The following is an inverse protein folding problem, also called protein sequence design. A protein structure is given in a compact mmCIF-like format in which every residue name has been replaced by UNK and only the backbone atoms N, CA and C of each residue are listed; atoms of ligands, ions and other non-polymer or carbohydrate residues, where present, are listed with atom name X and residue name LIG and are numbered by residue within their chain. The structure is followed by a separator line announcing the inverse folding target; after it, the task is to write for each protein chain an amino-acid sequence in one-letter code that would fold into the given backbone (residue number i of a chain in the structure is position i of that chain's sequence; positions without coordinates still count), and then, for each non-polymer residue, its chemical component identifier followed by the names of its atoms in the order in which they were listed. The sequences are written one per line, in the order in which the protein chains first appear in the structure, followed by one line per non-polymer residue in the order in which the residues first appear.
data_IF_469277605346
#
_entry.id   IF_469277605346
#
_cell.length_a   1.000
_cell.length_b   1.000
_cell.length_c   1.000
_cell.angle_alpha   90.00
_cell.angle_beta   90.00
_cell.angle_gamma   90.00
#
_symmetry.space_group_name_H-M   'P 1'
#
loop_
_entity.id
_entity.type
_entity.pdbx_description
1 polymer ?
#
# COMPACT_ATOMS: atom_id res chain seq x y z
N UNK A 1 9.92 15.41 -2.23
CA UNK A 1 9.31 16.58 -2.53
C UNK A 1 9.45 17.32 -3.32
N UNK A 2 8.96 17.71 -4.54
CA UNK A 2 9.51 19.20 -5.45
C UNK A 2 9.76 20.51 -4.37
N UNK A 3 10.31 21.39 -5.07
CA UNK A 3 10.24 22.47 -3.54
C UNK A 3 9.24 23.62 -4.30
N UNK A 4 8.96 24.58 -3.33
CA UNK A 4 7.99 25.53 -3.94
C UNK A 4 7.81 26.15 -5.13
N UNK A 5 9.10 26.52 -5.83
CA UNK A 5 9.70 27.02 -6.96
C UNK A 5 8.99 26.03 -8.04
N UNK A 6 9.90 24.78 -8.18
CA UNK A 6 9.27 23.78 -8.91
C UNK A 6 7.80 23.79 -9.01
N UNK A 7 7.36 23.45 -7.71
CA UNK A 7 5.33 23.36 -7.87
C UNK A 7 4.96 24.58 -8.31
N UNK A 8 5.53 25.67 -8.00
CA UNK A 8 4.88 26.70 -9.10
C UNK A 8 5.12 27.30 -10.19
N UNK A 9 5.72 26.71 -10.98
CA UNK A 9 6.07 26.01 -12.34
C UNK A 9 5.61 25.76 -12.72
N UNK A 10 4.51 24.23 -12.03
CA UNK A 10 3.96 23.15 -12.53
C UNK A 10 2.01 24.00 -11.94
N UNK A 11 2.07 24.49 -11.11
CA UNK A 11 0.55 25.08 -11.04
C UNK A 11 0.78 26.24 -10.77
N UNK A 12 0.84 27.39 -11.89
CA UNK A 12 0.63 28.95 -11.91
C UNK A 12 -0.57 29.09 -11.11
N UNK A 13 -0.14 30.74 -9.90
CA UNK A 13 -0.99 31.25 -9.17
C UNK A 13 -0.45 30.26 -7.82
N UNK A 14 -0.16 29.24 -7.21
CA UNK A 14 0.44 29.04 -6.09
C UNK A 14 1.32 29.67 -5.34
N UNK A 15 0.81 30.09 -3.97
CA UNK A 15 1.72 30.80 -3.33
C UNK A 15 2.31 30.64 -2.12
N UNK A 16 3.87 31.11 -1.23
CA UNK A 16 4.26 30.69 -0.56
C UNK A 16 3.42 30.42 0.53
N UNK A 17 2.88 30.94 0.87
CA UNK A 17 1.99 30.96 2.28
C UNK A 17 0.62 30.35 2.28
N UNK A 18 0.09 29.60 1.25
CA UNK A 18 -1.18 28.87 1.03
C UNK A 18 -0.58 27.58 1.63
N UNK A 19 -1.88 27.48 2.32
CA UNK A 19 -1.95 25.64 3.01
C UNK A 19 -1.34 24.62 2.46
N UNK A 20 -0.98 23.55 2.96
CA UNK A 20 -0.53 21.81 2.56
C UNK A 20 -1.46 21.77 0.64
N UNK A 21 -2.94 21.71 1.56
CA UNK A 21 -3.71 20.92 0.55
C UNK A 21 -3.44 21.56 -0.88
N UNK A 22 -3.06 22.96 -1.78
CA UNK A 22 -2.34 23.16 -2.51
C UNK A 22 -1.63 23.30 -2.69
N UNK A 23 -0.17 22.79 -2.47
CA UNK A 23 1.24 21.69 -3.02
C UNK A 23 0.45 20.55 -3.39
N UNK A 24 -0.47 19.67 -2.53
CA UNK A 24 -0.44 18.83 -2.94
C UNK A 24 -1.05 18.42 -3.93
N UNK A 25 -2.14 19.46 -4.60
CA UNK A 25 -2.46 19.89 -6.18
C UNK A 25 -0.96 19.72 -7.21
N UNK A 26 -0.58 20.76 -7.06
CA UNK A 26 0.65 20.88 -7.89
C UNK A 26 1.53 19.61 -7.92
N UNK A 27 1.75 18.57 -6.59
CA UNK A 27 2.33 17.29 -6.68
C UNK A 27 1.72 16.59 -7.44
N UNK A 28 0.22 16.25 -7.46
CA UNK A 28 -0.36 15.43 -8.11
C UNK A 28 -0.52 15.66 -9.75
N UNK A 29 0.28 17.07 -10.20
CA UNK A 29 0.59 17.23 -11.39
C UNK A 29 1.85 16.85 -11.57
N UNK A 30 2.91 17.55 -11.10
CA UNK A 30 3.95 16.84 -11.31
C UNK A 30 4.12 15.09 -11.20
N UNK A 31 3.23 14.26 -10.53
CA UNK A 31 3.20 12.89 -10.97
C UNK A 31 2.51 12.00 -12.16
N UNK A 32 1.64 13.69 -12.83
CA UNK A 32 0.43 12.89 -13.74
C UNK A 32 -1.06 12.34 -13.42
N UNK A 33 -0.66 12.76 -12.22
CA UNK A 33 -1.54 11.72 -11.24
C UNK A 33 -3.11 12.75 -11.02
N UNK A 34 -3.76 13.61 -11.32
CA UNK A 34 -4.24 14.61 -10.83
C UNK A 34 -5.58 13.98 -11.74
N UNK A 35 -6.56 13.74 -11.04
CA UNK A 35 -8.02 13.21 -10.92
C UNK A 35 -8.87 14.04 -10.42
N UNK A 36 -10.19 14.21 -11.09
CA UNK A 36 -11.37 15.00 -10.29
C UNK A 36 -12.78 14.05 -9.91
N UNK A 37 -12.81 13.31 -8.99
CA UNK A 37 -13.97 12.63 -8.71
C UNK A 37 -15.55 13.41 -8.10
N UNK A 38 -15.82 13.44 -9.27
CA UNK A 38 -17.76 14.03 -8.84
C UNK A 38 -18.44 13.41 -7.88
N UNK A 39 -18.99 13.75 -6.80
CA UNK A 39 -19.97 12.46 -5.73
C UNK A 39 -21.04 13.40 -5.87
N UNK A 40 -22.56 13.11 -5.86
CA UNK A 40 -24.06 13.44 -5.71
C UNK A 40 -24.31 12.67 -4.01
N UNK A 41 -24.39 13.78 -3.49
CA UNK A 41 -24.93 13.08 -1.88
C UNK A 41 -25.86 14.56 -1.97
N UNK A 42 -27.24 13.68 -1.55
CA UNK A 42 -28.46 15.09 -0.79
C UNK A 42 -28.73 15.50 -2.50
N UNK A 43 -28.58 15.71 -3.34
CA UNK A 43 -28.56 16.61 -4.50
C UNK A 43 -28.05 17.40 -4.61
N UNK A 44 -26.88 17.47 -3.82
CA UNK A 44 -25.17 18.55 -3.64
C UNK A 44 -24.38 17.69 -3.94
N UNK A 45 -23.61 18.70 -5.63
CA UNK A 45 -22.06 17.72 -6.12
C UNK A 45 -21.27 18.19 -4.96
N UNK A 46 -20.35 17.05 -4.92
CA UNK A 46 -19.27 17.31 -3.75
C UNK A 46 -17.98 17.02 -5.02
N UNK A 47 -16.96 17.80 -4.92
CA UNK A 47 -16.06 17.76 -6.04
C UNK A 47 -14.85 17.57 -5.00
N UNK A 48 -13.67 15.85 -5.77
CA UNK A 48 -12.74 15.65 -4.61
C UNK A 48 -12.01 15.24 -5.58
N UNK A 49 -10.35 15.54 -4.75
CA UNK A 49 -9.17 15.03 -5.64
C UNK A 49 -8.52 14.02 -4.96
N UNK A 50 -8.36 12.91 -5.49
CA UNK A 50 -7.68 12.17 -4.51
C UNK A 50 -6.53 12.04 -4.64
N UNK A 51 -5.51 12.11 -3.26
CA UNK A 51 -3.99 12.29 -3.18
C UNK A 51 -3.45 11.35 -2.94
N UNK A 52 -3.62 9.94 -2.03
CA UNK A 52 -2.80 9.10 -2.07
C UNK A 52 -3.92 7.68 -1.31
N UNK A 53 -4.29 7.29 -2.32
CA UNK A 53 -5.45 6.42 -1.98
C UNK A 53 -4.52 4.42 -1.80
N UNK A 54 -4.27 3.55 -0.61
CA UNK A 54 -3.62 2.89 -0.22
C UNK A 54 -3.96 2.17 0.30
N UNK A 55 -4.18 0.56 1.09
CA UNK A 55 -4.43 0.01 2.47
C UNK A 55 -4.28 0.66 3.69
N UNK A 56 -2.92 1.25 3.63
CA UNK A 56 -2.32 2.02 4.53
C UNK A 56 -3.24 3.74 5.13
N UNK A 57 -3.63 3.89 3.79
CA UNK A 57 -4.06 5.86 4.01
C UNK A 57 -4.32 6.18 2.93
N UNK A 58 -5.44 6.53 3.03
CA UNK A 58 -6.46 7.29 1.96
C UNK A 58 -6.22 8.88 2.47
N UNK A 59 -6.05 9.77 1.73
CA UNK A 59 -5.98 11.15 1.36
C UNK A 59 -6.90 11.69 0.20
N UNK A 60 -7.23 13.00 0.40
CA UNK A 60 -8.03 13.20 -0.78
C UNK A 60 -8.28 14.85 -0.01
N UNK A 61 -8.71 15.73 -1.07
CA UNK A 61 -8.85 16.99 -0.67
C UNK A 61 -10.38 17.26 -1.22
N UNK A 62 -11.34 18.03 -0.54
CA UNK A 62 -12.75 18.17 -1.07
C UNK A 62 -12.71 19.99 -1.53
N UNK A 63 -13.50 20.09 -2.35
CA UNK A 63 -13.43 21.87 -2.55
C UNK A 63 -14.99 21.81 -1.80
N UNK A 64 -14.49 23.34 -0.92
CA UNK A 64 -15.66 23.42 0.18
C UNK A 64 -16.51 24.79 -0.86
N UNK A 65 -17.50 24.21 -0.77
CA UNK A 65 -18.75 25.53 -1.57
C UNK A 65 -18.42 25.61 -2.81
N UNK A 66 -18.06 24.21 -3.77
CA UNK A 66 -17.25 24.36 -5.07
C UNK A 66 -18.79 24.02 -6.39
N UNK A 67 -18.45 25.15 -7.58
CA UNK A 67 -19.17 25.21 -8.27
C UNK A 67 -18.28 24.97 -9.42
N UNK A 68 -18.94 24.27 -10.26
CA UNK A 68 -18.40 24.03 -12.06
C UNK A 68 -18.69 24.56 -12.82
N UNK A 69 -17.97 25.30 -13.66
CA UNK A 69 -18.08 25.44 -15.58
C UNK A 69 -17.42 24.62 -16.15
N UNK A 70 -18.39 24.17 -17.19
CA UNK A 70 -17.74 23.05 -18.51
C UNK A 70 -17.90 21.86 -17.87
N UNK A 71 -17.35 20.61 -18.53
CA UNK A 71 -17.42 19.69 -18.20
C UNK A 71 -15.87 18.84 -18.39
N UNK A 72 -16.36 18.53 -17.05
CA UNK A 72 -14.92 17.36 -16.76
C UNK A 72 -14.91 15.98 -17.19
N UNK A 73 -14.04 15.85 -18.58
CA UNK A 73 -14.27 14.35 -19.05
C UNK A 73 -12.56 13.77 -18.49
N UNK A 74 -13.56 12.52 -17.62
CA UNK A 74 -12.28 11.50 -16.81
C UNK A 74 -11.35 11.33 -17.77
N UNK A 75 -11.66 10.60 -19.11
CA UNK A 75 -10.99 10.15 -19.79
C UNK A 75 -9.83 10.73 -20.63
N UNK A 76 -10.39 12.55 -20.39
CA UNK A 76 -9.18 12.70 -20.82
C UNK A 76 -7.67 13.21 -19.83
N UNK A 77 -6.83 13.35 -20.92
CA UNK A 77 -5.89 14.24 -20.33
C UNK A 77 -5.88 15.30 -19.63
N UNK A 78 -5.37 15.60 -18.35
CA UNK A 78 -5.14 16.65 -18.15
C UNK A 78 -4.21 17.10 -18.31
N UNK A 79 -3.59 18.27 -19.34
CA UNK A 79 -3.07 18.99 -20.06
C UNK A 79 -2.08 19.72 -19.00
N UNK A 80 -2.87 20.99 -18.80
CA UNK A 80 -2.36 21.89 -17.56
C UNK A 80 -3.69 22.14 -16.80
N UNK A 81 -2.39 22.67 -15.16
CA UNK A 81 -3.62 23.18 -14.48
C UNK A 81 -3.05 24.96 -13.85
N UNK A 82 -4.46 25.55 -13.90
CA UNK A 82 -3.81 27.01 -13.56
C UNK A 82 -4.62 27.13 -12.18
N UNK A 83 -4.04 27.83 -11.38
CA UNK A 83 -4.49 28.25 -9.89
C UNK A 83 -5.00 29.45 -9.43
N UNK A 84 -6.38 30.53 -9.64
CA UNK A 84 -6.38 31.60 -9.59
C UNK A 84 -6.57 32.14 -7.93
N UNK A 85 -6.21 32.88 -7.83
CA UNK A 85 -6.26 33.26 -6.38
C UNK A 85 -7.81 34.18 -6.13
N UNK A 86 -8.01 34.61 -4.72
CA UNK A 86 -9.22 34.96 -4.75
C UNK A 86 -8.97 36.50 -5.16
N UNK A 87 -10.05 36.87 -5.75
CA UNK A 87 -10.65 38.14 -5.97
C UNK A 87 -11.60 38.87 -4.83
N UNK A 88 -12.41 39.66 -5.36
CA UNK A 88 -13.28 40.49 -4.28
C UNK A 88 -14.72 39.43 -3.96
N UNK A 89 -14.69 38.18 -4.83
CA UNK A 89 -15.76 37.10 -4.20
C UNK A 89 -15.04 36.36 -3.18
N UNK A 90 -13.67 36.13 -2.71
CA UNK A 90 -13.30 35.48 -1.56
C UNK A 90 -13.45 34.13 -1.97
N UNK A 91 -13.45 33.78 -3.79
CA UNK A 91 -12.93 32.40 -3.97
C UNK A 91 -11.66 31.86 -5.12
N UNK A 92 -11.24 30.83 -4.32
CA UNK A 92 -10.13 30.36 -5.58
C UNK A 92 -10.93 29.65 -6.87
N UNK A 93 -10.22 29.95 -8.01
CA UNK A 93 -10.42 29.04 -9.54
C UNK A 93 -9.52 27.67 -9.55
N UNK A 94 -9.75 26.59 -10.21
CA UNK A 94 -9.07 25.98 -10.93
C UNK A 94 -9.27 25.74 -11.83
N UNK A 95 -8.86 25.92 -12.99
CA UNK A 95 -8.87 25.66 -14.45
C UNK A 95 -7.82 24.54 -14.77
N UNK A 96 -8.74 23.52 -14.99
CA UNK A 96 -8.14 22.55 -15.98
C UNK A 96 -8.38 22.29 -16.94
N UNK A 97 -7.49 22.11 -17.92
CA UNK A 97 -7.39 21.47 -19.08
C UNK A 97 -7.29 20.17 -19.86
N UNK A 98 -7.66 19.82 -20.45
CA UNK A 98 -8.02 18.72 -20.91
C UNK A 98 -7.94 18.19 -22.64
N UNK A 99 -7.09 17.88 -23.28
CA UNK A 99 -6.59 17.89 -24.44
C UNK A 99 -6.31 19.09 -24.74
N UNK A 100 -6.76 19.85 -25.81
CA UNK A 100 -6.82 20.58 -27.06
C UNK A 100 -7.67 21.87 -26.17
N UNK A 101 -9.21 21.40 -26.62
CA UNK A 101 -10.39 22.13 -26.57
C UNK A 101 -10.60 22.26 -25.32
N UNK A 102 -10.69 21.45 -24.86
CA UNK A 102 -11.69 21.10 -23.39
C UNK A 102 -11.19 21.92 -22.22
N UNK A 103 -11.78 23.00 -21.56
CA UNK A 103 -11.48 23.62 -20.13
C UNK A 103 -12.98 23.57 -18.90
N UNK A 104 -12.20 23.23 -18.18
CA UNK A 104 -13.27 22.81 -16.99
C UNK A 104 -12.82 24.33 -16.04
N UNK A 105 -13.60 25.03 -14.88
CA UNK A 105 -13.38 25.77 -14.25
C UNK A 105 -14.10 25.32 -12.77
N UNK A 106 -13.52 24.99 -11.71
CA UNK A 106 -13.82 24.93 -9.99
C UNK A 106 -13.63 25.98 -9.48
N UNK A 107 -14.62 26.56 -9.30
CA UNK A 107 -14.67 27.56 -8.12
C UNK A 107 -15.16 27.05 -6.64
N UNK A 108 -14.23 27.88 -5.51
CA UNK A 108 -14.33 27.27 -4.45
C UNK A 108 -13.72 27.84 -3.42
N UNK A 109 -14.22 27.53 -1.99
CA UNK A 109 -14.10 28.72 -0.88
C UNK A 109 -12.01 28.55 -0.26
N UNK A 110 -12.40 27.19 -0.65
CA UNK A 110 -10.78 26.42 0.26
C UNK A 110 -10.69 24.75 -0.27
N UNK A 111 -9.69 24.38 -0.16
CA UNK A 111 -10.04 23.06 0.00
C UNK A 111 -9.26 21.97 1.40
N UNK A 112 -10.41 21.36 1.62
CA UNK A 112 -10.31 20.37 2.76
C UNK A 112 -9.52 18.93 2.22
N UNK A 113 -8.32 18.92 3.26
CA UNK A 113 -7.91 17.58 3.67
C UNK A 113 -8.45 16.64 4.51
N UNK A 114 -9.05 15.22 3.91
CA UNK A 114 -9.49 13.95 4.36
C UNK A 114 -8.34 13.65 4.68
N UNK A 115 -8.04 12.91 5.83
CA UNK A 115 -7.11 11.58 5.92
C UNK A 115 -7.53 10.73 6.80
N UNK A 116 -7.38 9.29 6.16
CA UNK A 116 -7.87 8.22 7.03
C UNK A 116 -6.73 7.03 7.16
N UNK A 117 -6.21 6.59 8.20
CA UNK A 117 -5.10 5.33 8.48
C UNK A 117 -5.62 4.42 8.51
N UNK A 118 -5.19 3.23 8.01
CA UNK A 118 -6.18 1.84 8.04
C UNK A 118 -5.20 0.68 8.35
N UNK A 119 -5.41 -0.48 9.14
CA UNK A 119 -4.94 -1.56 9.35
C UNK A 119 -4.93 -2.38 8.26
N UNK A 120 -3.67 -2.18 7.73
CA UNK A 120 -3.10 -2.90 6.11
C UNK A 120 -2.61 -4.23 6.50
N UNK A 121 -2.53 -4.84 7.36
CA UNK A 121 -1.76 -5.81 7.62
C UNK A 121 -2.32 -7.32 7.17
N UNK A 122 -3.66 -6.72 7.80
CA UNK A 122 -4.94 -8.13 7.40
C UNK A 122 -5.66 -8.05 5.87
N UNK A 123 -5.14 -7.69 5.42
CA UNK A 123 -5.44 -7.28 3.41
C UNK A 123 -4.48 -7.70 3.08
N UNK A 124 -4.76 -8.36 1.57
CA UNK A 124 -3.60 -9.35 1.22
C UNK A 124 -3.99 -9.45 -0.13
N UNK A 125 -2.97 -9.06 -1.11
CA UNK A 125 -3.52 -9.38 -2.65
C UNK A 125 -2.24 -10.10 -3.41
N UNK A 126 -2.93 -11.04 -4.39
CA UNK A 126 -2.31 -12.29 -5.07
C UNK A 126 -2.61 -11.86 -6.55
N UNK A 127 -1.01 -11.55 -7.20
CA UNK A 127 -0.97 -11.34 -8.54
C UNK A 127 -0.29 -12.13 -9.07
N UNK A 128 0.81 -12.76 -8.26
CA UNK A 128 2.02 -13.61 -9.01
C UNK A 128 1.89 -14.77 -8.19
N UNK A 129 1.59 -16.04 -8.37
CA UNK A 129 1.32 -17.43 -7.44
C UNK A 129 3.05 -18.03 -7.50
N UNK A 130 3.09 -17.95 -6.40
CA UNK A 130 4.48 -18.91 -5.51
C UNK A 130 5.00 -18.30 -4.32
N UNK A 131 5.84 -17.23 -4.01
CA UNK A 131 6.42 -16.75 -3.29
C UNK A 131 5.75 -15.47 -2.32
N UNK A 132 4.53 -15.98 -1.85
CA UNK A 132 3.67 -15.13 -1.80
C UNK A 132 3.38 -14.43 -0.80
N UNK A 133 4.38 -14.83 0.47
CA UNK A 133 4.79 -14.43 1.77
C UNK A 133 5.83 -13.57 1.67
N UNK A 134 6.63 -13.47 0.67
CA UNK A 134 7.67 -12.13 0.49
C UNK A 134 7.27 -11.30 -0.09
N UNK A 135 5.86 -11.36 -1.40
CA UNK A 135 5.23 -10.53 -2.05
C UNK A 135 3.96 -9.71 -0.77
N UNK A 136 3.71 -10.59 -0.20
CA UNK A 136 2.88 -9.53 0.65
C UNK A 136 3.88 -8.90 1.65
N UNK A 137 4.74 -9.03 2.21
CA UNK A 137 5.72 -8.65 2.78
C UNK A 137 6.42 -7.08 1.76
N UNK A 138 6.53 -7.34 0.72
CA UNK A 138 6.97 -6.29 0.01
C UNK A 138 6.01 -5.11 -0.43
N UNK A 139 4.23 -5.31 -0.97
CA UNK A 139 3.27 -4.89 -0.82
C UNK A 139 3.15 -3.79 0.78
N UNK A 140 3.14 -4.53 1.54
CA UNK A 140 2.83 -3.81 2.81
C UNK A 140 3.92 -2.59 3.19
N UNK A 141 5.51 -3.18 3.18
CA UNK A 141 6.34 -2.45 3.26
C UNK A 141 6.39 -1.30 2.35
N UNK A 142 6.31 -1.18 0.80
CA UNK A 142 5.80 -0.42 0.09
C UNK A 142 4.66 0.33 0.29
N UNK A 143 3.52 -0.05 0.38
CA UNK A 143 2.60 0.70 0.64
C UNK A 143 2.87 1.58 2.21
N UNK A 144 3.45 1.32 3.36
CA UNK A 144 3.62 2.08 4.28
C UNK A 144 4.99 2.93 4.03
N UNK A 145 6.01 2.88 2.65
CA UNK A 145 6.47 3.38 2.34
C UNK A 145 6.08 4.64 1.41
N UNK A 146 5.10 4.20 0.59
CA UNK A 146 4.24 5.40 -0.16
C UNK A 146 3.69 6.15 0.97
N UNK A 147 2.70 5.63 1.76
CA UNK A 147 2.53 6.65 2.95
C UNK A 147 3.10 7.79 3.86
N UNK A 148 4.54 7.07 3.88
CA UNK A 148 5.92 7.73 4.19
C UNK A 148 6.01 8.75 3.62
N UNK A 149 6.67 8.34 2.76
CA UNK A 149 7.08 9.15 1.20
C UNK A 149 6.14 10.45 0.86
N UNK A 150 4.75 10.25 0.63
CA UNK A 150 3.96 11.15 0.17
C UNK A 150 2.97 12.11 1.40
N UNK A 151 2.52 11.39 2.30
CA UNK A 151 2.06 12.38 3.80
C UNK A 151 3.36 12.57 4.30
N UNK A 152 4.33 12.47 4.74
CA UNK A 152 5.23 13.12 5.67
C UNK A 152 5.01 11.77 6.49
N UNK A 153 6.85 11.73 7.70
CA UNK A 153 6.91 11.23 8.77
C UNK A 153 5.53 11.29 9.91
N UNK A 154 4.78 12.34 10.05
CA UNK A 154 3.79 12.96 11.09
C UNK A 154 2.90 12.33 11.20
N UNK A 155 2.61 11.17 9.68
CA UNK A 155 1.31 10.63 9.26
C UNK A 155 2.08 8.97 10.14
N UNK A 156 3.60 8.82 10.38
CA UNK A 156 3.83 7.34 10.43
C UNK A 156 3.87 7.12 11.69
N UNK A 157 3.56 5.81 12.21
CA UNK A 157 4.17 5.57 13.60
C UNK A 157 5.68 5.04 13.98
N UNK A 158 6.71 5.24 14.56
CA UNK A 158 7.88 4.96 15.23
C UNK A 158 8.50 3.58 14.25
N UNK A 159 7.36 2.51 14.20
CA UNK A 159 7.72 1.19 13.91
C UNK A 159 7.46 0.81 12.35
N UNK A 160 6.42 1.96 11.55
CA UNK A 160 6.66 2.23 10.17
C UNK A 160 7.62 2.96 9.75
N UNK A 161 8.42 3.86 10.38
CA UNK A 161 9.42 4.85 10.27
C UNK A 161 10.50 3.84 10.39
N UNK A 162 10.69 3.32 10.93
CA UNK A 162 11.86 2.33 10.94
C UNK A 162 12.02 1.25 10.22
N UNK A 163 11.20 0.97 9.62
CA UNK A 163 10.67 -0.57 8.69
C UNK A 163 10.82 -0.07 7.24
N UNK A 164 9.84 1.04 6.64
CA UNK A 164 9.82 1.47 5.35
C UNK A 164 10.66 1.66 4.56
N UNK A 165 11.82 1.58 5.25
CA UNK A 165 13.41 1.58 4.18
C UNK A 165 14.00 0.50 3.51
N UNK A 166 13.47 -0.86 4.05
CA UNK A 166 13.31 -2.02 3.89
C UNK A 166 12.71 -1.90 2.24
N UNK A 167 12.20 -1.16 1.34
CA UNK A 167 11.52 -1.08 0.19
C UNK A 167 12.84 -0.53 -0.51
N UNK A 168 13.66 -0.02 -0.55
CA UNK A 168 14.76 0.19 -0.77
C UNK A 168 15.87 -0.24 -0.88
N UNK A 169 15.72 -1.85 -0.35
CA UNK A 169 16.74 -2.89 -0.96
C UNK A 169 15.88 -3.62 -1.54
N UNK A 170 16.71 -3.39 -2.50
CA UNK A 170 16.50 -4.38 -4.54
C UNK A 170 16.53 -5.59 -3.92
N UNK A 171 17.31 -6.48 -3.37
CA UNK A 171 16.67 -8.03 -2.82
C UNK A 171 15.51 -8.37 -2.41
N UNK A 172 14.92 -7.19 -1.83
CA UNK A 172 13.57 -7.49 -0.93
C UNK A 172 12.95 -7.39 -1.66
N UNK A 173 13.11 -5.68 -2.94
CA UNK A 173 11.53 -5.61 -3.50
C UNK A 173 11.56 -6.62 -4.80
N UNK A 174 12.40 -7.49 -5.16
CA UNK A 174 12.54 -8.22 -6.01
C UNK A 174 11.06 -9.21 -6.10
N UNK A 175 10.49 -9.16 -5.25
CA UNK A 175 9.54 -10.16 -4.84
C UNK A 175 8.04 -9.47 -5.18
N UNK A 176 8.45 -7.87 -5.57
CA UNK A 176 7.13 -6.87 -6.01
C UNK A 176 6.29 -7.53 -7.74
N UNK A 177 5.43 -7.78 -7.69
CA UNK A 177 4.18 -8.19 -9.16
C UNK A 177 4.81 -7.17 -10.05
N UNK A 178 5.32 -6.15 -9.64
CA UNK A 178 5.45 -4.59 -10.46
C UNK A 178 6.28 -5.08 -11.08
N UNK A 179 6.28 -4.92 -12.55
CA UNK A 179 8.07 -4.71 -13.43
C UNK A 179 8.89 -4.50 -13.40
N UNK A 180 10.05 -5.12 -13.38
CA UNK A 180 11.18 -4.08 -13.10
C UNK A 180 11.71 -2.63 -12.96
N UNK A 181 11.17 -2.22 -13.68
CA UNK A 181 11.83 -0.42 -13.84
C UNK A 181 10.91 0.59 -13.19
N UNK A 182 9.96 0.43 -12.79
CA UNK A 182 8.76 1.15 -12.27
C UNK A 182 8.91 0.67 -10.51
N UNK A 183 9.38 -0.34 -10.34
CA UNK A 183 9.61 -0.30 -8.80
C UNK A 183 10.98 0.33 -8.70
N UNK A 184 11.84 0.14 -9.50
CA UNK A 184 13.50 0.44 -9.41
C UNK A 184 13.54 1.84 -9.64
N UNK A 185 12.42 2.89 -10.14
CA UNK A 185 12.67 4.22 -10.40
C UNK A 185 11.84 4.78 -8.99
N UNK A 186 10.48 4.28 -8.63
CA UNK A 186 10.13 4.60 -7.49
C UNK A 186 11.45 4.42 -5.90
N UNK A 187 11.42 3.60 -5.76
CA UNK A 187 11.98 2.89 -4.97
C UNK A 187 13.54 2.15 -5.54
N UNK A 188 14.74 3.65 -5.20
CA UNK A 188 16.28 3.06 -5.91
C UNK A 188 16.74 2.34 -4.98
N UNK A 189 18.06 1.95 -4.97
CA UNK A 189 18.78 1.30 -4.03
C UNK A 189 19.21 2.91 -3.31
N UNK A 190 19.04 2.77 -1.86
CA UNK A 190 19.35 3.93 -1.11
C UNK A 190 20.31 2.90 0.15
N UNK A 191 21.09 3.59 1.09
CA UNK A 191 21.46 3.39 2.04
C UNK A 191 20.75 2.74 3.01
N UNK A 192 19.68 3.75 3.27
CA UNK A 192 18.59 3.17 3.93
C UNK A 192 17.82 1.83 4.08
N UNK A 193 18.16 1.75 2.55
CA UNK A 193 17.41 0.15 3.15
C UNK A 193 18.48 -0.99 2.78
N UNK A 194 19.70 -0.66 2.78
CA UNK A 194 21.19 -1.67 3.55
C UNK A 194 21.24 -1.87 4.81
N UNK A 195 21.22 -0.65 5.69
CA UNK A 195 20.74 -0.33 7.02
C UNK A 195 19.67 -0.97 7.54
N UNK A 196 18.51 -0.34 7.23
CA UNK A 196 17.38 -1.75 7.78
C UNK A 196 17.49 -2.73 7.72
N UNK A 197 17.91 -4.00 6.83
CA UNK A 197 18.19 -5.00 6.56
C UNK A 197 19.17 -5.52 7.51
N UNK A 198 20.15 -4.64 7.31
CA UNK A 198 21.41 -5.22 8.34
C UNK A 198 20.49 -4.93 9.85
N UNK A 199 20.38 -3.97 10.74
CA UNK A 199 19.57 -4.23 11.49
C UNK A 199 18.36 -5.04 11.47
N UNK A 200 17.65 -5.31 10.73
CA UNK A 200 16.30 -6.69 10.96
C UNK A 200 17.73 -8.12 11.31
N UNK A 201 18.36 -8.21 10.38
CA UNK A 201 19.38 -9.84 10.11
C UNK A 201 19.77 -9.63 11.69
N UNK A 202 20.48 -8.21 12.21
CA UNK A 202 20.88 -8.69 13.55
C UNK A 202 19.82 -8.81 14.30
N UNK A 203 18.88 -8.34 14.68
CA UNK A 203 17.76 -9.00 15.67
C UNK A 203 17.45 -10.22 15.70
N UNK A 204 18.07 -11.08 14.39
CA UNK A 204 17.29 -12.71 14.56
C UNK A 204 18.50 -13.16 14.58
N UNK A 205 20.07 -12.48 14.42
CA UNK A 205 21.35 -13.22 14.78
C UNK A 205 21.50 -14.05 12.99
N UNK A 206 21.36 -13.18 12.00
CA UNK A 206 21.21 -13.91 10.90
C UNK A 206 22.90 -13.84 10.37
N UNK A 207 23.83 -14.00 10.73
CA UNK A 207 25.64 -13.70 10.68
C UNK A 207 25.67 -13.74 8.68
N UNK A 208 25.33 -14.80 8.56
CA UNK A 208 25.47 -15.01 7.03
C UNK A 208 24.88 -14.21 6.34
N UNK A 209 23.17 -13.86 6.61
CA UNK A 209 22.83 -13.11 5.52
C UNK A 209 23.30 -11.59 5.87
N UNK A 210 23.63 -11.26 7.11
CA UNK A 210 24.58 -9.75 7.51
C UNK A 210 25.51 -9.46 6.35
N UNK A 211 26.55 -11.04 6.38
CA UNK A 211 28.37 -11.02 5.35
C UNK A 211 27.76 -10.51 3.99
N UNK A 212 26.62 -11.39 3.71
CA UNK A 212 26.28 -11.56 2.10
C UNK A 212 25.50 -9.83 1.97
N UNK A 213 24.74 -9.08 2.85
CA UNK A 213 24.31 -7.76 2.65
C UNK A 213 25.50 -6.29 2.35
N UNK A 214 26.41 -7.14 3.49
CA UNK A 214 27.40 -6.25 3.38
C UNK A 214 28.12 -6.34 1.91
N UNK A 215 28.52 -7.67 1.60
CA UNK A 215 29.21 -7.41 0.29
C UNK A 215 28.15 -7.17 -0.89
N UNK A 216 26.86 -7.13 -1.11
CA UNK A 216 25.95 -6.58 -1.99
C UNK A 216 26.40 -4.40 -1.81
N UNK A 217 26.07 -4.06 -0.53
CA UNK A 217 26.77 -2.88 -0.34
C UNK A 217 27.91 -2.01 -0.94
N UNK A 218 28.66 -3.08 -0.61
CA UNK A 218 30.59 -2.29 -1.50
C UNK A 218 30.37 -2.59 -2.86
N UNK A 219 29.56 -3.62 -3.15
CA UNK A 219 29.52 -4.10 -4.74
C UNK A 219 28.35 -4.64 -5.56
N UNK A 220 26.98 -3.27 -5.46
CA UNK A 220 25.70 -3.91 -6.08
C UNK A 220 26.26 -3.90 -7.45
N UNK A 221 25.47 -5.18 -7.86
CA UNK A 221 25.75 -5.90 -9.20
C UNK A 221 24.41 -6.40 -9.08
N UNK A 222 23.37 -6.11 -10.37
CA UNK A 222 22.18 -7.22 -10.38
C UNK A 222 22.31 -8.79 -10.32
N UNK A 223 23.17 -9.33 -10.61
CA UNK A 223 23.90 -10.67 -10.53
C UNK A 223 23.75 -10.85 -8.56
N UNK A 224 24.67 -9.73 -7.82
CA UNK A 224 24.19 -10.12 -6.55
C UNK A 224 23.01 -9.72 -5.86
N UNK A 225 22.21 -8.76 -6.70
CA UNK A 225 20.77 -9.07 -6.00
C UNK A 225 19.97 -9.54 -6.28
N UNK A 226 20.02 -10.47 -7.84
CA UNK A 226 19.79 -11.54 -8.32
C UNK A 226 19.48 -13.11 -6.69
N UNK A 227 20.92 -12.84 -6.70
CA UNK A 227 21.47 -14.02 -6.03
C UNK A 227 20.88 -13.41 -4.34
N UNK A 228 21.24 -12.52 -3.51
CA UNK A 228 20.63 -11.97 -2.42
C UNK A 228 19.12 -12.21 -2.42
N UNK A 229 18.05 -11.93 -2.81
CA UNK A 229 16.61 -12.32 -3.05
C UNK A 229 16.41 -13.87 -3.13
N UNK A 230 17.30 -14.77 -3.81
CA UNK A 230 17.09 -16.12 -3.74
C UNK A 230 17.08 -16.53 -2.72
N UNK A 231 18.08 -16.17 -1.79
CA UNK A 231 18.64 -16.42 -0.66
C UNK A 231 17.59 -15.84 0.63
N UNK A 232 17.08 -15.38 0.24
CA UNK A 232 15.45 -15.51 1.52
C UNK A 232 14.22 -16.01 1.02
N UNK A 233 14.23 -16.92 0.39
CA UNK A 233 14.01 -18.35 0.18
C UNK A 233 14.59 -19.19 0.59
N UNK A 234 15.56 -19.00 1.34
CA UNK A 234 16.26 -20.37 2.03
C UNK A 234 15.29 -20.44 3.71
N UNK A 235 15.44 -21.41 4.10
CA UNK A 235 15.08 -22.10 5.59
C UNK A 235 15.63 -21.22 7.11
N UNK A 236 17.04 -20.34 6.51
CA UNK A 236 17.68 -20.17 7.39
C UNK A 236 17.05 -18.84 7.63
N UNK A 237 16.06 -17.87 6.95
CA UNK A 237 15.91 -16.93 6.67
C UNK A 237 14.25 -16.58 6.99
N UNK A 238 14.16 -17.76 7.77
CA UNK A 238 12.60 -17.99 8.44
C UNK A 238 12.28 -17.43 9.38
N UNK A 239 13.28 -17.08 10.17
CA UNK A 239 13.17 -15.90 11.46
C UNK A 239 13.54 -14.32 11.30
N UNK A 240 13.89 -14.47 9.99
CA UNK A 240 14.05 -12.81 8.93
C UNK A 240 12.72 -12.37 9.03
N UNK A 241 12.34 -13.55 8.25
CA UNK A 241 10.89 -12.94 7.39
C UNK A 241 9.55 -13.12 8.55
N UNK A 242 9.58 -14.28 9.75
CA UNK A 242 8.72 -13.64 10.98
C UNK A 242 8.73 -12.40 11.86
N UNK A 243 10.14 -11.88 11.55
CA UNK A 243 10.49 -10.74 12.47
C UNK A 243 10.11 -9.53 11.87
N UNK A 244 9.90 -9.25 10.32
CA UNK A 244 9.79 -8.50 9.63
C UNK A 244 8.31 -8.72 9.79
N UNK A 245 7.09 -9.49 9.43
CA UNK A 245 6.37 -9.92 9.44
C UNK A 245 5.91 -8.98 10.92
N UNK A 246 6.28 -9.38 11.83
CA UNK A 246 5.68 -8.71 13.47
C UNK A 246 6.05 -7.79 13.56
N UNK A 247 6.86 -7.24 13.30
CA UNK A 247 6.94 -5.57 12.76
C UNK A 247 5.80 -4.84 11.96
N UNK A 248 5.52 -5.29 10.85
CA UNK A 248 4.57 -5.20 10.02
C UNK A 248 3.27 -4.84 10.74
N UNK A 249 2.82 -6.45 11.47
CA UNK A 249 1.50 -6.36 12.60
C UNK A 249 1.74 -5.17 13.51
N UNK A 250 3.03 -4.53 14.34
CA UNK A 250 3.04 -4.31 15.26
C UNK A 250 2.72 -2.43 14.58
N UNK A 251 3.33 -2.41 13.30
CA UNK A 251 3.21 -1.14 12.94
C UNK A 251 1.42 -0.47 12.29
N UNK A 252 1.03 -1.81 11.87
CA UNK A 252 -0.23 -1.46 11.19
C UNK A 252 -1.34 -1.67 12.27
N UNK A 253 -1.31 -2.35 13.61
CA UNK A 253 -2.35 -2.55 14.34
C UNK A 253 -2.98 -1.62 15.35
N UNK A 254 -2.45 -0.46 15.47
CA UNK A 254 -3.36 0.60 16.07
C UNK A 254 -4.31 1.13 15.52
N UNK A 255 -4.03 0.80 13.83
CA UNK A 255 -5.14 1.67 13.02
C UNK A 255 -6.24 1.00 13.03
N UNK A 256 -7.49 1.67 12.91
CA UNK A 256 -8.29 1.05 12.55
C UNK A 256 -8.92 0.12 11.23
N UNK A 257 -10.07 -0.97 11.87
CA UNK A 257 -10.66 -1.66 10.35
C UNK A 257 -11.01 -0.87 9.63
N UNK A 258 -11.12 -0.75 8.25
CA UNK A 258 -12.11 0.39 7.20
C UNK A 258 -13.31 -0.42 7.75
N UNK A 259 -13.97 0.30 7.30
CA UNK A 259 -15.37 0.47 7.69
C UNK A 259 -16.60 0.65 6.31
N UNK A 260 -16.93 -0.24 5.62
CA UNK A 260 -17.76 -0.16 4.57
C UNK A 260 -19.23 -0.12 5.07
N UNK A 261 -19.71 0.44 5.65
CA UNK A 261 -21.31 0.68 6.40
C UNK A 261 -21.52 -0.74 6.97
N UNK A 262 -22.56 -0.88 7.42
CA UNK A 262 -23.33 -1.72 8.19
C UNK A 262 -23.78 -3.43 7.70
N UNK A 263 -24.31 -3.24 6.00
CA UNK A 263 -24.40 -4.01 5.48
C UNK A 263 -23.24 -4.81 5.07
N UNK A 264 -22.56 -3.97 4.36
CA UNK A 264 -21.18 -5.08 4.05
C UNK A 264 -20.16 -5.43 5.06
N UNK A 265 -20.03 -4.56 6.24
CA UNK A 265 -19.12 -5.11 7.21
C UNK A 265 -20.15 -6.33 7.94
N UNK A 266 -21.60 -6.13 8.17
CA UNK A 266 -21.95 -8.16 8.29
C UNK A 266 -21.59 -8.64 7.51
N UNK A 267 -21.48 -8.74 6.40
CA UNK A 267 -21.29 -9.59 5.80
C UNK A 267 -20.19 -10.22 5.60
N UNK A 268 -18.93 -9.69 6.10
CA UNK A 268 -17.53 -9.74 5.79
C UNK A 268 -17.64 -10.30 7.33
N UNK A 269 -18.25 -10.18 8.12
CA UNK A 269 -18.69 -10.86 9.94
C UNK A 269 -18.87 -12.21 9.43
N UNK A 270 -19.90 -12.51 8.91
CA UNK A 270 -20.67 -13.89 8.22
C UNK A 270 -19.71 -15.00 7.53
N UNK A 271 -18.98 -14.71 6.49
CA UNK A 271 -17.87 -14.60 5.65
C UNK A 271 -16.72 -15.51 6.63
N UNK A 272 -16.65 -14.46 7.14
CA UNK A 272 -15.23 -14.94 8.02
C UNK A 272 -15.53 -16.09 9.51
N UNK A 273 -17.01 -15.96 10.10
CA UNK A 273 -17.28 -16.88 10.43
C UNK A 273 -17.83 -18.02 10.08
N UNK A 274 -17.74 -18.28 8.83
CA UNK A 274 -18.21 -19.53 7.71
C UNK A 274 -16.55 -20.36 7.47
N UNK A 275 -15.49 -19.52 6.97
CA UNK A 275 -14.62 -20.38 7.10
C UNK A 275 -13.96 -20.57 8.55
N UNK A 276 -14.36 -19.86 9.76
CA UNK A 276 -13.92 -20.82 10.83
C UNK A 276 -14.65 -21.60 11.21
N UNK A 277 -15.52 -21.82 11.20
CA UNK A 277 -16.51 -23.05 11.08
C UNK A 277 -16.09 -24.11 10.26
N UNK A 278 -16.04 -24.14 9.06
CA UNK A 278 -15.55 -24.96 8.21
C UNK A 278 -14.47 -25.46 8.42
N UNK A 279 -13.34 -24.75 8.67
CA UNK A 279 -12.10 -25.39 9.15
C UNK A 279 -11.86 -25.97 10.72
N UNK A 280 -12.52 -25.73 11.42
CA UNK A 280 -13.08 -26.35 12.31
C UNK A 280 -13.55 -27.95 12.12
N UNK A 281 -14.56 -27.67 11.55
CA UNK A 281 -15.18 -29.23 10.70
C UNK A 281 -14.23 -30.33 10.05
N UNK A 282 -13.18 -29.26 9.52
CA UNK A 282 -12.15 -29.98 9.15
C UNK A 282 -10.94 -30.46 10.25
N UNK A 283 -11.32 -30.36 11.30
CA UNK A 283 -10.01 -30.32 12.73
C UNK A 283 -8.90 -29.33 12.90
N UNK A 284 -8.88 -28.49 12.03
CA UNK A 284 -8.37 -27.52 12.56
C UNK A 284 -8.23 -26.94 13.44
N UNK A 285 -7.23 -26.05 14.35
CA UNK A 285 -7.48 -25.49 15.74
C UNK A 285 -6.58 -24.02 15.23
N UNK A 286 -7.49 -22.93 16.27
CA UNK A 286 -7.08 -21.96 16.13
C UNK A 286 -8.15 -20.74 15.69
N UNK A 287 -7.84 -19.50 15.13
CA UNK A 287 -8.82 -18.65 15.56
C UNK A 287 -8.60 -17.53 13.99
N UNK A 288 -9.76 -17.25 13.41
CA UNK A 288 -9.79 -16.54 12.44
C UNK A 288 -8.30 -15.14 13.01
N UNK A 289 -7.15 -14.83 11.67
CA UNK A 289 -7.02 -15.50 10.71
C UNK A 289 -6.16 -17.00 10.36
N UNK A 290 -5.77 -17.26 12.01
CA UNK A 290 -5.45 -18.60 11.66
C UNK A 290 -4.97 -20.09 12.18
N UNK A 291 -5.08 -20.30 11.66
CA UNK A 291 -5.26 -22.20 11.73
C UNK A 291 -4.48 -23.36 11.72
N UNK A 292 -4.00 -23.93 12.47
CA UNK A 292 -3.15 -25.15 12.10
C UNK A 292 -3.33 -26.81 12.50
N UNK A 293 -3.09 -27.51 11.63
CA UNK A 293 -3.55 -29.37 11.80
C UNK A 293 -2.29 -29.86 11.72
N UNK A 294 -1.71 -30.81 12.26
CA UNK A 294 -0.64 -31.27 12.37
C UNK A 294 0.64 -30.68 11.75
N UNK A 295 0.98 -30.40 10.78
CA UNK A 295 2.29 -29.95 10.08
C UNK A 295 1.61 -29.14 9.01
N UNK A 296 0.46 -28.56 9.14
CA UNK A 296 -0.09 -27.70 8.34
C UNK A 296 -0.77 -26.05 8.91
N UNK A 297 -0.30 -25.13 8.55
CA UNK A 297 -0.51 -23.78 8.91
C UNK A 297 -1.01 -22.98 7.61
N UNK A 298 -2.73 -22.86 7.84
CA UNK A 298 -3.50 -21.92 7.27
C UNK A 298 -3.58 -20.18 7.91
N UNK A 299 -3.22 -19.56 7.08
CA UNK A 299 -3.39 -18.07 7.54
C UNK A 299 -4.78 -17.40 6.40
N UNK A 300 -5.54 -16.86 6.55
CA UNK A 300 -6.58 -16.42 6.08
C UNK A 300 -6.20 -14.95 5.67
N UNK A 301 -6.43 -14.66 4.30
CA UNK A 301 -6.08 -13.20 3.71
C UNK A 301 -7.14 -12.70 3.19
N UNK A 302 -7.43 -11.77 3.53
CA UNK A 302 -8.78 -10.93 2.63
C UNK A 302 -8.23 -10.01 1.51
N UNK A 303 -8.96 -9.91 0.36
CA UNK A 303 -9.18 -9.27 -0.56
C UNK A 303 -10.05 -8.67 -0.35
N UNK A 304 -9.48 -6.82 -0.04
CA UNK A 304 -10.40 -6.04 0.48
C UNK A 304 -10.76 -4.56 -0.71
N UNK A 305 -11.95 -4.22 -0.99
CA UNK A 305 -11.70 -2.84 -1.43
C UNK A 305 -10.67 -1.65 -1.26
N UNK A 306 -10.14 -1.52 -2.97
CA UNK A 306 -8.65 -0.27 -2.37
C UNK A 306 -9.35 0.70 -1.85
N UNK A 307 -10.40 1.41 -2.01
CA UNK A 307 -10.93 2.82 -1.71
C UNK A 307 -11.83 3.01 -1.34
N UNK A 308 -12.42 4.09 -0.21
CA UNK A 308 -13.72 4.46 0.13
C UNK A 308 -14.54 4.94 -0.73
N UNK A 309 -13.40 5.41 -2.58
CA UNK A 309 -14.44 5.92 -4.11
C UNK A 309 -15.20 4.92 -4.63
N UNK A 310 -14.05 3.57 -4.52
CA UNK A 310 -14.72 2.28 -5.55
C UNK A 310 -15.01 0.94 -4.72
N UNK A 311 -15.44 1.16 -3.70
CA UNK A 311 -16.01 0.35 -2.77
C UNK A 311 -16.97 -0.76 -3.00
N UNK A 312 -18.04 0.34 -3.51
CA UNK A 312 -19.10 0.03 -4.27
C UNK A 312 -19.45 -1.76 -5.30
N UNK A 313 -18.55 -1.21 -6.35
CA UNK A 313 -18.47 -2.48 -7.21
C UNK A 313 -17.85 -3.59 -7.13
N UNK A 314 -16.97 -3.56 -5.64
CA UNK A 314 -15.95 -4.70 -5.32
C UNK A 314 -16.24 -5.92 -4.38
N UNK A 315 -16.15 -7.14 -4.81
CA UNK A 315 -16.37 -8.24 -4.68
C UNK A 315 -15.64 -8.51 -3.18
N UNK A 316 -15.76 -8.74 -1.91
CA UNK A 316 -14.90 -9.52 -0.55
C UNK A 316 -14.59 -10.61 -1.04
N UNK A 317 -13.15 -10.94 -1.15
CA UNK A 317 -12.65 -12.28 -0.99
C UNK A 317 -11.70 -12.93 -0.27
N UNK A 318 -11.79 -14.36 0.05
CA UNK A 318 -11.29 -14.89 0.76
C UNK A 318 -9.70 -15.27 0.29
N UNK A 319 -8.39 -15.79 0.46
CA UNK A 319 -7.43 -16.54 -0.12
C UNK A 319 -7.18 -17.18 1.24
N UNK A 320 -6.67 -18.62 0.83
CA UNK A 320 -6.08 -19.33 2.12
C UNK A 320 -4.34 -19.59 1.74
N UNK A 321 -3.63 -19.04 2.47
CA UNK A 321 -2.21 -19.21 2.58
C UNK A 321 -2.33 -20.66 3.06
N UNK A 322 -1.91 -21.47 2.26
CA UNK A 322 -1.36 -22.68 3.07
C UNK A 322 -0.23 -23.44 3.31
N UNK A 323 0.27 -23.45 4.13
CA UNK A 323 1.96 -23.81 4.21
C UNK A 323 1.69 -25.15 5.48
N UNK A 324 2.80 -25.92 4.28
CA UNK A 324 3.14 -27.59 4.69
C UNK A 324 4.58 -27.73 4.66
N UNK A 325 5.03 -27.82 6.80
CA UNK A 325 6.38 -28.09 6.72
C UNK A 325 6.36 -29.17 7.19
N UNK A 326 7.56 -29.74 7.52
CA UNK A 326 8.30 -31.13 8.20
C UNK A 326 8.99 -30.53 9.40
N UNK A 327 8.48 -30.28 10.62
CA UNK A 327 9.41 -29.85 12.05
C UNK A 327 8.35 -29.93 13.20
N UNK A 328 9.42 -29.61 14.54
CA UNK A 328 8.76 -29.60 15.40
C UNK A 328 8.07 -28.06 15.72
N UNK A 329 8.72 -26.82 15.42
CA UNK A 329 8.71 -25.92 15.33
C UNK A 329 8.68 -25.21 13.94
N UNK A 330 6.93 -24.59 13.54
CA UNK A 330 7.00 -23.89 12.51
C UNK A 330 6.87 -22.81 12.81
N UNK A 331 7.60 -21.98 12.28
CA UNK A 331 6.59 -20.35 12.16
C UNK A 331 5.96 -20.18 11.44
N UNK A 332 5.44 -19.04 11.29
CA UNK A 332 4.74 -18.21 9.90
C UNK A 332 5.04 -18.33 8.63
N UNK A 333 4.06 -19.21 7.63
CA UNK A 333 4.36 -19.42 6.41
C UNK A 333 5.77 -20.49 5.96
N UNK A 334 6.11 -21.32 7.24
CA UNK A 334 7.43 -21.86 6.79
C UNK A 334 7.42 -22.98 5.78
N UNK A 335 5.94 -23.00 4.78
CA UNK A 335 5.74 -24.24 3.94
C UNK A 335 6.67 -23.44 2.35
N UNK A 336 6.35 -21.93 2.56
CA UNK A 336 6.78 -21.50 1.68
C UNK A 336 8.02 -21.13 1.23
N UNK A 337 8.84 -21.43 2.12
CA UNK A 337 10.39 -21.40 1.95
C UNK A 337 11.09 -22.96 1.05
N UNK A 338 12.08 -22.22 0.53
CA UNK A 338 12.85 -23.72 -0.41
C UNK A 338 12.85 -24.84 1.08
N UNK A 339 13.31 -26.40 0.30
CA UNK A 339 13.57 -27.11 1.39
C UNK A 339 12.58 -28.51 1.28
N UNK A 340 13.20 -29.66 1.25
CA UNK A 340 12.58 -30.74 1.51
C UNK A 340 11.41 -30.82 2.55
N UNK A 341 10.33 -31.50 2.17
CA UNK A 341 8.80 -31.60 2.92
C UNK A 341 8.98 -29.89 2.95
N UNK A 342 8.32 -29.36 3.02
CA UNK A 342 7.98 -27.51 2.68
C UNK A 342 7.25 -27.55 1.35
N UNK A 343 5.82 -27.24 1.48
CA UNK A 343 5.21 -26.68 0.40
C UNK A 343 4.30 -25.37 0.75
N UNK A 344 4.43 -24.39 0.44
CA UNK A 344 3.33 -23.10 0.30
C UNK A 344 2.23 -23.28 -0.91
N UNK A 345 1.20 -23.41 -0.83
CA UNK A 345 0.11 -22.49 -1.94
C UNK A 345 -1.02 -21.55 -1.70
N UNK A 346 -1.50 -21.12 -2.44
CA UNK A 346 -2.52 -20.19 -2.14
C UNK A 346 -3.64 -21.13 -2.69
N UNK A 347 -5.33 -21.07 -1.92
CA UNK A 347 -6.23 -21.83 -2.64
C UNK A 347 -7.30 -20.64 -2.56
N UNK A 348 -8.30 -20.20 -3.31
CA UNK A 348 -9.26 -19.17 -3.32
C UNK A 348 -10.30 -19.94 -2.14
N UNK A 349 -10.63 -19.15 -1.47
CA UNK A 349 -11.58 -19.90 -0.32
C UNK A 349 -12.82 -20.62 -1.14
N UNK A 350 -13.85 -19.92 -1.79
CA UNK A 350 -14.67 -20.44 -2.35
C UNK A 350 -14.35 -22.14 -3.59
N UNK A 351 -13.31 -22.27 -4.06
CA UNK A 351 -12.41 -23.31 -4.51
C UNK A 351 -12.10 -24.72 -3.48
N UNK A 352 -12.33 -24.06 -2.35
CA UNK A 352 -11.40 -24.92 -0.96
C UNK A 352 -12.83 -25.72 -0.52
N UNK A 353 -13.77 -25.86 -0.77
CA UNK A 353 -15.36 -26.18 -0.01
C UNK A 353 -15.54 -27.52 -0.84
#
# INVERSE_FOLDING_TARGET
MKDYNELKSILPGLQEDMPKPFYMIGELLDYGSFELCIQEKDGRKEYIIPYIMNDAVECYLTLENASRRGDYQPEQEVTEVELLVPQEDGRYGLIVHQGYDNVVTLWFETLVMHVACYRYHEIGHFWVKGQEQWRQLVYMVGTMADKYRYMGPEYCNETEIALQGLIYFPPFRRWSPVVDDLMADHFPLREEGVETVLRLAKEVNDTEFISLVQQYANNATEKMEVYLSRQLLSPKREALYQYIYELVQKASSPYPPRDYGETKNLEIRQKRRQVEKELHSCGYVGHYPEYHKKNTQVLVTEEQPFTMLEWEDFHFRQQLMVSKSRGKRQGRNAGFFRGFGRSGKIVNWEQWR
#
